data_IF_049393025697
#
_entry.id   IF_049393025697
#
_cell.length_a   1.000
_cell.length_b   1.000
_cell.length_c   1.000
_cell.angle_alpha   90.00
_cell.angle_beta   90.00
_cell.angle_gamma   90.00
#
_symmetry.space_group_name_H-M   'P 1'
#
loop_
_entity.id
_entity.type
_entity.pdbx_description
1 polymer ?
#
# COMPACT_ATOMS: atom_id res chain seq x y z
N UNK A 1 -27.06 -32.71 10.10
CA UNK A 1 -26.53 -31.88 8.78
C UNK A 1 -28.10 -31.29 7.96
N UNK A 2 -28.31 -29.68 9.09
CA UNK A 2 -29.00 -28.90 8.33
C UNK A 2 -28.32 -27.69 7.63
N UNK A 3 -28.50 -27.31 6.12
CA UNK A 3 -28.25 -26.45 5.32
C UNK A 3 -28.83 -25.27 5.66
N UNK A 4 -27.73 -24.77 6.26
CA UNK A 4 -28.47 -22.85 6.64
C UNK A 4 -28.89 -22.09 5.20
N UNK A 5 -30.06 -21.64 5.32
CA UNK A 5 -30.28 -21.18 3.69
C UNK A 5 -29.77 -19.91 3.95
N UNK A 6 -29.63 -19.37 2.18
CA UNK A 6 -28.84 -18.26 2.30
C UNK A 6 -29.74 -17.01 2.11
N UNK A 7 -30.77 -16.71 3.11
CA UNK A 7 -31.42 -15.80 2.83
C UNK A 7 -30.50 -14.75 3.93
N UNK A 8 -29.74 -14.91 5.12
CA UNK A 8 -29.49 -13.57 6.10
C UNK A 8 -27.90 -12.85 5.52
N UNK A 9 -27.68 -13.08 3.97
CA UNK A 9 -26.21 -12.46 3.61
C UNK A 9 -26.90 -11.46 3.01
N UNK A 10 -27.91 -11.07 2.74
CA UNK A 10 -28.41 -9.61 1.91
C UNK A 10 -28.96 -8.15 2.19
N UNK A 11 -29.13 -8.47 4.29
CA UNK A 11 -29.64 -7.65 5.22
C UNK A 11 -28.07 -6.66 5.35
N UNK A 12 -26.90 -7.40 5.50
CA UNK A 12 -25.62 -6.44 6.29
C UNK A 12 -25.72 -5.30 4.91
N UNK A 13 -25.93 -5.33 3.89
CA UNK A 13 -25.51 -4.71 2.78
C UNK A 13 -26.42 -3.47 2.80
N UNK A 14 -27.38 -3.38 2.93
CA UNK A 14 -28.29 -2.32 2.70
C UNK A 14 -28.36 -0.94 3.80
N UNK A 15 -27.47 -0.51 4.67
CA UNK A 15 -27.70 0.49 5.67
C UNK A 15 -26.34 1.60 5.57
N UNK A 16 -25.59 1.57 3.99
CA UNK A 16 -24.35 2.26 3.98
C UNK A 16 -25.26 3.20 2.77
N UNK A 17 -26.10 3.33 2.66
CA UNK A 17 -26.07 4.68 1.28
C UNK A 17 -26.96 6.11 2.02
N UNK A 18 -26.12 6.51 1.88
CA UNK A 18 -26.37 8.03 1.99
C UNK A 18 -25.48 8.99 3.06
N UNK A 19 -24.65 9.63 2.42
CA UNK A 19 -24.51 11.47 2.65
C UNK A 19 -23.20 11.72 2.20
N UNK A 20 -23.57 11.87 1.23
CA UNK A 20 -22.37 12.79 0.03
C UNK A 20 -22.56 14.16 -0.86
N UNK A 21 -22.14 15.05 -0.44
CA UNK A 21 -22.14 16.69 -0.74
C UNK A 21 -20.66 16.72 -1.87
N UNK A 22 -21.14 16.33 -3.00
CA UNK A 22 -20.33 16.42 -4.45
C UNK A 22 -19.56 17.89 -4.33
N UNK A 23 -18.17 18.45 -3.79
CA UNK A 23 -17.70 19.59 -4.01
C UNK A 23 -17.19 19.50 -5.84
N UNK A 24 -17.29 21.04 -6.37
CA UNK A 24 -17.73 21.24 -7.71
C UNK A 24 -15.84 21.21 -7.98
N UNK A 25 -15.23 20.95 -9.36
CA UNK A 25 -14.39 21.07 -9.49
C UNK A 25 -13.50 22.16 -9.79
N UNK A 26 -14.29 23.26 -9.46
CA UNK A 26 -13.94 24.80 -9.68
C UNK A 26 -13.08 25.45 -8.15
N UNK A 27 -13.50 24.40 -6.98
CA UNK A 27 -13.61 24.28 -5.68
C UNK A 27 -11.35 24.38 -5.51
N UNK A 28 -11.25 23.64 -5.93
CA UNK A 28 -9.62 22.95 -5.62
C UNK A 28 -8.56 23.50 -6.40
N UNK A 29 -8.91 24.93 -6.94
CA UNK A 29 -7.40 25.53 -7.62
C UNK A 29 -6.95 26.64 -6.26
N UNK A 30 -7.25 27.01 -5.02
CA UNK A 30 -7.45 27.65 -4.09
C UNK A 30 -6.65 26.88 -2.86
N UNK A 31 -6.61 25.94 -2.58
CA UNK A 31 -6.39 25.58 -1.54
C UNK A 31 -5.06 25.03 -0.84
N UNK A 32 -4.29 25.20 0.44
CA UNK A 32 -2.89 24.93 0.66
C UNK A 32 -2.79 23.67 1.26
N UNK A 33 -1.81 23.01 1.68
CA UNK A 33 -1.14 21.75 1.82
C UNK A 33 -1.99 21.35 2.40
N UNK A 34 -2.02 21.70 3.67
CA UNK A 34 -3.12 21.30 5.00
C UNK A 34 -4.65 20.87 4.55
N UNK A 35 -5.48 21.42 3.30
CA UNK A 35 -6.83 21.66 2.83
C UNK A 35 -6.12 20.34 1.99
N UNK A 36 -5.32 19.91 1.02
CA UNK A 36 -5.10 18.90 0.96
C UNK A 36 -4.76 17.20 1.52
N UNK A 37 -4.25 17.51 2.70
CA UNK A 37 -5.02 16.58 3.50
C UNK A 37 -6.15 15.85 4.04
N UNK A 38 -6.73 17.00 4.66
CA UNK A 38 -7.82 17.48 5.19
C UNK A 38 -8.68 16.63 3.53
N UNK A 39 -8.94 16.99 2.32
CA UNK A 39 -9.48 16.32 1.35
C UNK A 39 -9.21 14.80 1.15
N UNK A 40 -7.75 14.25 1.24
CA UNK A 40 -7.35 12.98 1.27
C UNK A 40 -7.99 12.47 2.69
N UNK A 41 -7.92 12.84 3.79
CA UNK A 41 -8.75 12.30 4.95
C UNK A 41 -10.42 12.36 5.03
N UNK A 42 -11.04 12.89 4.19
CA UNK A 42 -12.10 12.97 4.09
C UNK A 42 -12.65 11.63 2.86
N UNK A 43 -11.96 12.05 2.02
CA UNK A 43 -12.13 10.63 0.93
C UNK A 43 -12.34 9.29 1.52
N UNK A 44 -11.40 9.43 2.85
CA UNK A 44 -11.21 8.06 3.67
C UNK A 44 -12.82 7.43 4.35
N UNK A 45 -13.67 8.37 4.13
CA UNK A 45 -15.37 8.00 4.31
C UNK A 45 -15.90 7.58 3.59
N UNK A 46 -15.60 7.40 2.41
CA UNK A 46 -15.96 6.55 0.90
C UNK A 46 -15.06 5.67 0.10
N UNK A 47 -15.06 4.56 1.03
CA UNK A 47 -13.88 3.38 0.09
C UNK A 47 -14.47 2.93 -1.33
N UNK A 48 -15.53 3.24 -1.76
CA UNK A 48 -16.29 3.04 -2.95
C UNK A 48 -15.89 3.71 -4.12
N UNK A 49 -15.56 4.82 -3.95
CA UNK A 49 -15.28 6.43 -4.43
C UNK A 49 -14.23 6.04 -5.54
N UNK A 50 -13.20 5.29 -5.52
CA UNK A 50 -12.51 4.58 -6.58
C UNK A 50 -11.72 3.21 -6.66
N UNK A 51 -11.25 2.96 -7.20
CA UNK A 51 -10.43 2.86 -8.30
C UNK A 51 -11.08 2.15 -9.30
N UNK A 52 -10.89 3.31 -10.63
CA UNK A 52 -11.94 3.31 -11.88
C UNK A 52 -11.14 1.68 -12.43
N UNK A 53 -9.55 0.86 -11.90
CA UNK A 53 -9.91 0.27 -12.56
C UNK A 53 -10.29 -1.05 -12.56
N UNK A 54 -10.99 -1.18 -11.66
CA UNK A 54 -11.51 -2.44 -11.29
C UNK A 54 -12.94 -2.35 -10.53
N UNK A 55 -13.82 -1.49 -10.37
CA UNK A 55 -15.02 -1.18 -10.08
C UNK A 55 -15.06 -1.55 -8.54
N UNK A 56 -15.98 -0.75 -8.14
CA UNK A 56 -15.99 -1.10 -6.48
C UNK A 56 -16.59 -2.45 -5.71
N UNK A 57 -17.44 -3.23 -6.79
CA UNK A 57 -17.28 -4.32 -6.03
C UNK A 57 -15.70 -5.48 -5.95
N UNK A 58 -14.89 -5.23 -6.48
CA UNK A 58 -13.74 -5.66 -6.66
C UNK A 58 -12.86 -5.01 -5.29
N UNK A 59 -12.76 -3.89 -4.96
CA UNK A 59 -12.21 -3.42 -3.75
C UNK A 59 -12.66 -3.47 -2.45
N UNK A 60 -14.34 -3.93 -2.22
CA UNK A 60 -15.01 -4.01 -1.48
C UNK A 60 -14.94 -5.65 -1.17
N UNK A 61 -15.23 -6.67 -2.15
CA UNK A 61 -14.38 -7.87 -2.08
C UNK A 61 -12.91 -8.51 -1.70
N UNK A 62 -12.32 -7.61 -2.13
CA UNK A 62 -10.92 -7.70 -1.37
C UNK A 62 -10.72 -7.69 -0.19
N UNK A 63 -11.14 -6.32 0.16
CA UNK A 63 -11.65 -6.01 1.80
C UNK A 63 -12.23 -7.04 2.83
N UNK A 64 -13.00 -7.42 2.35
CA UNK A 64 -13.49 -8.25 3.00
C UNK A 64 -12.85 -10.07 3.18
N UNK A 65 -12.53 -9.73 2.12
CA UNK A 65 -11.16 -11.32 1.80
C UNK A 65 -9.60 -11.02 2.91
N UNK A 66 -9.52 -9.77 3.05
CA UNK A 66 -8.30 -9.37 3.54
C UNK A 66 -9.21 -9.32 5.55
N UNK A 67 -10.25 -9.15 5.66
CA UNK A 67 -10.90 -9.10 7.06
C UNK A 67 -10.94 -10.45 7.10
N UNK A 68 -11.34 -11.25 6.39
CA UNK A 68 -11.17 -12.76 6.91
C UNK A 68 -10.18 -13.44 7.54
N UNK A 69 -9.38 -12.90 6.48
CA UNK A 69 -7.75 -13.83 6.93
C UNK A 69 -6.98 -12.87 8.00
N UNK A 70 -7.53 -11.43 8.59
CA UNK A 70 -6.96 -10.85 9.82
C UNK A 70 -8.05 -12.02 10.98
N UNK A 71 -9.06 -12.32 10.73
CA UNK A 71 -9.62 -13.40 11.78
C UNK A 71 -9.21 -14.33 11.76
N UNK A 72 -8.78 -15.12 10.45
CA UNK A 72 -7.46 -16.26 10.94
C UNK A 72 -6.33 -16.03 11.36
N UNK A 73 -6.07 -14.87 11.22
CA UNK A 73 -4.69 -14.58 11.98
C UNK A 73 -4.96 -13.88 13.59
N UNK A 74 -5.89 -13.77 13.94
CA UNK A 74 -6.75 -13.30 15.49
C UNK A 74 -5.82 -14.33 16.79
N UNK A 75 -4.91 -13.22 17.28
CA UNK A 75 -4.21 -13.76 18.13
C UNK A 75 -2.90 -14.28 18.31
N UNK A 76 -2.42 -14.11 17.24
CA UNK A 76 -1.51 -14.88 16.23
C UNK A 76 -0.45 -14.08 15.66
N UNK A 77 1.28 -13.96 15.90
CA UNK A 77 1.77 -13.46 15.06
C UNK A 77 2.01 -13.71 13.37
N UNK A 78 2.04 -12.60 13.13
CA UNK A 78 2.30 -11.91 11.76
C UNK A 78 3.57 -11.90 11.35
N UNK A 79 4.49 -12.64 10.47
CA UNK A 79 5.86 -12.39 10.32
C UNK A 79 6.17 -10.60 9.81
N UNK A 80 5.57 -10.62 8.78
CA UNK A 80 5.67 -9.32 7.79
C UNK A 80 3.77 -9.18 7.22
N UNK A 81 3.91 -7.50 7.26
CA UNK A 81 2.75 -6.90 6.97
C UNK A 81 3.01 -6.25 6.01
N UNK A 82 2.29 -6.32 4.54
CA UNK A 82 2.87 -5.42 3.22
C UNK A 82 1.72 -4.31 3.54
N UNK A 83 1.58 -3.31 3.81
CA UNK A 83 0.47 -2.09 3.33
C UNK A 83 0.98 -1.25 2.21
N UNK A 84 0.19 -1.16 1.35
CA UNK A 84 0.49 -0.66 0.16
C UNK A 84 -0.53 -0.43 -1.14
N UNK A 85 -0.32 -0.07 -2.20
CA UNK A 85 -1.18 -0.04 -3.24
C UNK A 85 -1.50 -1.64 -4.42
N UNK A 86 -1.48 -1.44 -5.82
CA UNK A 86 -1.43 -2.42 -7.07
C UNK A 86 -0.26 -2.78 -6.65
N UNK A 87 1.15 -2.08 -6.58
CA UNK A 87 2.60 -3.00 -6.73
C UNK A 87 2.57 -4.40 -5.49
N UNK A 88 1.95 -4.08 -4.22
CA UNK A 88 2.19 -4.94 -3.23
C UNK A 88 0.74 -5.88 -3.87
N UNK A 89 -0.47 -5.75 -4.02
CA UNK A 89 -1.48 -6.15 -4.51
C UNK A 89 -1.42 -7.07 -5.49
N UNK A 90 -0.64 -6.94 -6.80
CA UNK A 90 -0.48 -7.83 -7.96
C UNK A 90 0.96 -8.37 -7.61
N UNK A 91 1.80 -8.29 -6.44
CA UNK A 91 2.77 -9.06 -6.27
C UNK A 91 2.14 -10.73 -5.96
N UNK A 92 1.22 -10.99 -5.10
CA UNK A 92 0.22 -11.91 -5.09
C UNK A 92 -0.15 -13.20 -5.68
N UNK A 93 -0.86 -11.81 -7.09
CA UNK A 93 -1.62 -12.50 -7.45
C UNK A 93 -1.15 -12.49 -9.26
N UNK A 94 -0.65 -11.65 -9.74
CA UNK A 94 0.43 -11.61 -11.22
C UNK A 94 1.23 -12.70 -10.86
N UNK A 95 2.28 -12.92 -9.82
CA UNK A 95 3.78 -12.75 -10.19
C UNK A 95 3.56 -14.29 -8.64
N UNK A 96 2.69 -15.19 -8.92
CA UNK A 96 2.73 -15.85 -7.82
C UNK A 96 4.23 -16.85 -7.32
N UNK A 97 4.33 -17.28 -8.14
CA UNK A 97 6.02 -17.88 -8.16
C UNK A 97 7.48 -16.77 -7.03
N UNK A 98 7.35 -15.54 -7.81
CA UNK A 98 8.26 -14.40 -7.04
C UNK A 98 7.47 -14.54 -5.50
N UNK A 99 6.05 -14.12 -5.19
CA UNK A 99 5.47 -14.15 -4.30
C UNK A 99 6.33 -15.46 -3.37
N UNK A 100 5.37 -16.86 -3.54
CA UNK A 100 5.87 -17.65 -3.37
C UNK A 100 6.97 -17.53 -2.31
N UNK A 101 8.05 -17.48 -3.04
CA UNK A 101 10.02 -17.30 -3.28
C UNK A 101 9.59 -16.38 -2.19
N UNK A 102 9.35 -15.05 -1.54
CA UNK A 102 9.40 -14.28 -0.56
C UNK A 102 8.67 -14.82 0.78
N UNK A 103 7.47 -15.37 0.53
CA UNK A 103 6.84 -16.11 1.72
C UNK A 103 7.19 -17.05 2.05
N UNK A 104 8.04 -18.17 1.49
CA UNK A 104 8.43 -19.42 2.03
C UNK A 104 8.99 -19.38 3.57
N UNK A 105 7.97 -20.31 3.87
CA UNK A 105 7.87 -20.39 5.42
C UNK A 105 7.75 -19.09 7.00
N UNK A 106 7.14 -18.18 5.52
CA UNK A 106 6.85 -16.89 6.61
C UNK A 106 5.16 -16.64 6.92
N UNK A 107 4.80 -15.89 8.01
CA UNK A 107 3.16 -15.41 8.22
C UNK A 107 3.18 -14.59 7.18
N UNK A 108 2.54 -14.05 5.92
CA UNK A 108 2.72 -12.89 5.50
C UNK A 108 1.13 -12.50 4.72
N UNK A 109 1.27 -11.57 5.44
CA UNK A 109 -0.47 -11.02 5.24
C UNK A 109 -0.18 -9.24 4.14
N UNK A 110 -0.67 -9.92 2.89
CA UNK A 110 -1.14 -8.59 2.13
C UNK A 110 -1.81 -7.58 2.14
N UNK A 111 -1.80 -6.78 2.65
CA UNK A 111 -2.85 -5.55 2.58
C UNK A 111 -2.54 -4.36 1.75
N UNK A 112 -2.30 -4.80 0.55
CA UNK A 112 -1.97 -3.95 -0.78
C UNK A 112 -3.22 -4.12 -1.60
N UNK A 113 -3.61 -2.94 -1.89
CA UNK A 113 -5.13 -2.97 -2.74
C UNK A 113 -4.54 -2.05 -3.85
N UNK A 114 -5.10 -2.75 -5.14
CA UNK A 114 -4.75 -1.57 -6.50
C UNK A 114 -5.65 -0.87 -6.79
N UNK A 115 -5.13 0.49 -7.04
CA UNK A 115 -5.52 1.68 -7.30
C UNK A 115 -5.80 2.34 -6.11
N UNK A 116 -5.02 1.91 -4.66
CA UNK A 116 -5.27 2.56 -3.47
C UNK A 116 -4.79 4.05 -3.50
N UNK A 117 -4.95 5.16 -3.14
CA UNK A 117 -4.61 6.33 -2.80
C UNK A 117 -4.16 6.08 -1.00
N UNK A 118 -3.83 7.35 -0.77
CA UNK A 118 -2.87 7.39 0.90
C UNK A 118 -4.23 7.33 1.73
N UNK A 119 -5.53 8.04 1.38
CA UNK A 119 -6.85 8.16 1.64
C UNK A 119 -7.73 6.86 1.85
N UNK A 120 -7.09 6.21 1.09
CA UNK A 120 -8.02 4.42 1.10
C UNK A 120 -7.60 3.83 2.56
N UNK A 121 -5.79 3.91 2.31
CA UNK A 121 -5.42 3.12 3.52
C UNK A 121 -5.64 3.52 4.33
N UNK A 122 -5.82 4.74 5.03
CA UNK A 122 -6.10 5.61 6.02
C UNK A 122 -7.63 5.29 6.58
N UNK A 123 -8.53 5.35 5.49
CA UNK A 123 -9.66 4.79 6.04
C UNK A 123 -9.48 2.89 6.38
N UNK A 124 -8.92 2.24 5.41
CA UNK A 124 -8.53 0.42 6.17
C UNK A 124 -8.41 0.03 7.34
N UNK A 125 -7.20 1.49 7.57
CA UNK A 125 -6.99 1.18 9.30
C UNK A 125 -7.21 1.60 10.06
N UNK A 126 -8.39 2.85 10.02
CA UNK A 126 -9.46 2.58 10.92
C UNK A 126 -10.45 2.16 11.14
N UNK A 127 -10.44 1.03 9.76
CA UNK A 127 -11.64 -0.01 9.53
C UNK A 127 -11.13 -1.19 10.01
N UNK A 128 -9.94 -0.91 10.97
CA UNK A 128 -9.64 -2.85 11.50
C UNK A 128 -8.96 -3.21 10.87
N UNK A 129 -8.04 -2.71 9.84
CA UNK A 129 -7.25 -3.39 9.17
C UNK A 129 -5.67 -4.36 9.34
N UNK A 130 -5.61 -3.57 10.58
CA UNK A 130 -4.33 -3.55 11.19
C UNK A 130 -4.31 -4.21 12.87
N UNK A 131 -6.00 -4.64 12.91
CA UNK A 131 -6.15 -5.05 14.12
C UNK A 131 -6.68 -6.39 14.85
N UNK A 132 -6.51 -6.88 15.97
CA UNK A 132 -6.69 -8.31 15.76
C UNK A 132 -5.46 -9.09 16.12
N UNK A 133 -4.31 -9.17 15.53
CA UNK A 133 -3.28 -9.88 15.23
C UNK A 133 -1.63 -9.28 15.77
N UNK A 134 -0.76 -9.90 15.71
CA UNK A 134 0.50 -8.91 16.08
C UNK A 134 1.75 -8.85 15.00
N UNK A 135 1.86 -7.88 14.80
CA UNK A 135 2.85 -7.74 13.51
C UNK A 135 4.16 -7.80 13.95
N UNK A 136 5.32 -8.63 13.48
CA UNK A 136 6.78 -8.36 13.80
C UNK A 136 6.99 -7.54 12.76
N UNK A 137 7.16 -7.50 11.77
CA UNK A 137 7.21 -6.31 10.90
C UNK A 137 6.33 -5.53 9.96
N UNK A 138 5.89 -4.09 9.43
CA UNK A 138 5.09 -3.95 8.74
C UNK A 138 6.13 -3.03 7.60
N UNK A 139 5.55 -3.40 6.65
CA UNK A 139 6.15 -2.60 5.20
C UNK A 139 5.34 -2.12 4.53
N UNK A 140 5.89 -0.72 4.15
CA UNK A 140 4.97 0.40 3.89
C UNK A 140 5.26 0.56 3.02
N UNK A 141 4.59 1.03 1.76
CA UNK A 141 4.65 1.50 0.45
C UNK A 141 3.49 2.30 -0.62
N UNK A 142 3.19 3.39 -0.61
CA UNK A 142 2.46 3.63 -1.55
C UNK A 142 2.48 5.02 -1.89
N UNK A 143 1.61 5.28 -2.74
CA UNK A 143 1.51 7.07 -2.77
C UNK A 143 1.47 7.34 -4.73
N UNK A 144 2.19 6.57 -5.01
CA UNK A 144 2.40 6.49 -7.05
C UNK A 144 0.49 6.94 -7.42
N UNK A 145 -0.42 6.68 -6.55
CA UNK A 145 -1.42 6.92 -7.57
C UNK A 145 -1.89 8.09 -6.98
N UNK A 146 -1.56 8.71 -5.76
CA UNK A 146 -1.82 10.10 -5.38
C UNK A 146 -0.65 10.80 -6.36
N UNK A 147 0.11 10.80 -6.40
CA UNK A 147 1.29 11.23 -7.32
C UNK A 147 0.76 11.51 -9.07
N UNK A 148 -0.20 10.42 -9.78
CA UNK A 148 -0.75 10.02 -10.81
C UNK A 148 -1.39 11.15 -11.38
N UNK A 149 -2.22 11.84 -10.32
CA UNK A 149 -2.88 13.47 -10.39
C UNK A 149 -1.99 14.60 -10.69
N UNK A 150 -2.51 15.12 -12.06
CA UNK A 150 -1.96 16.71 -12.25
C UNK A 150 -2.32 17.32 -10.83
N UNK A 151 -3.01 17.28 -10.42
CA UNK A 151 -3.08 18.36 -8.71
C UNK A 151 -2.33 17.65 -7.75
N UNK A 152 -1.70 16.73 -7.66
CA UNK A 152 -1.20 16.12 -6.31
C UNK A 152 0.06 17.30 -5.61
N UNK A 153 -0.13 17.60 -4.66
CA UNK A 153 0.63 17.55 -3.61
C UNK A 153 2.04 17.05 -3.01
N UNK A 154 3.05 16.85 -3.78
CA UNK A 154 4.28 15.58 -3.40
C UNK A 154 4.01 15.70 -1.46
N UNK A 155 3.72 17.31 -0.52
CA UNK A 155 4.32 17.40 0.77
C UNK A 155 3.17 16.71 1.01
N UNK A 156 1.44 17.12 0.67
CA UNK A 156 0.28 16.47 1.27
C UNK A 156 0.69 15.48 0.92
N UNK A 157 0.91 14.43 0.23
CA UNK A 157 1.07 12.75 0.35
C UNK A 157 2.20 12.49 1.33
N UNK A 158 3.15 12.83 1.22
CA UNK A 158 4.54 12.59 2.27
C UNK A 158 3.62 12.71 3.79
N UNK A 159 2.92 13.88 3.95
CA UNK A 159 1.81 14.14 5.18
C UNK A 159 0.81 12.76 5.80
N UNK A 160 0.08 12.50 4.17
CA UNK A 160 -0.82 11.30 4.42
C UNK A 160 0.29 10.19 5.23
N UNK A 161 1.30 10.33 4.39
CA UNK A 161 2.17 8.35 4.78
C UNK A 161 3.04 8.76 6.74
N UNK A 162 3.24 10.31 6.75
CA UNK A 162 3.40 10.38 8.24
C UNK A 162 1.91 9.67 8.91
N UNK A 163 1.01 10.00 8.72
CA UNK A 163 -0.20 9.62 9.52
C UNK A 163 -0.10 8.16 9.14
N UNK A 164 0.16 7.64 7.91
CA UNK A 164 -0.19 6.07 8.44
C UNK A 164 0.81 5.55 9.19
N UNK A 165 2.11 6.14 9.14
CA UNK A 165 3.14 5.27 10.24
C UNK A 165 2.87 5.85 11.73
N UNK A 166 1.79 6.55 11.96
CA UNK A 166 1.47 7.31 13.61
C UNK A 166 0.23 5.93 13.93
N UNK A 167 -0.68 5.77 12.67
CA UNK A 167 -1.60 5.22 13.12
C UNK A 167 -0.86 3.24 12.93
N UNK A 168 -0.10 3.19 12.23
CA UNK A 168 0.85 2.05 12.48
C UNK A 168 1.22 1.72 13.37
N UNK A 169 1.67 2.65 14.19
CA UNK A 169 2.68 2.72 15.73
C UNK A 169 1.34 2.58 16.65
N UNK A 170 0.38 2.91 16.54
CA UNK A 170 -0.88 2.56 17.18
C UNK A 170 -1.63 1.62 17.46
N UNK A 171 -1.28 0.96 15.97
CA UNK A 171 -2.47 -0.47 16.39
C UNK A 171 -1.06 -1.50 16.24
N UNK A 172 0.33 -1.13 16.07
CA UNK A 172 1.08 -2.51 15.56
C UNK A 172 2.11 -2.04 16.47
N UNK A 173 2.70 -1.39 17.97
CA UNK A 173 3.47 -0.91 18.55
C UNK A 173 4.75 -1.45 18.88
N UNK A 174 4.90 -2.94 18.56
CA UNK A 174 5.99 -3.80 18.46
C UNK A 174 6.41 -3.72 17.45
N UNK A 175 6.00 -3.56 16.21
CA UNK A 175 6.08 -3.76 14.99
C UNK A 175 7.39 -2.98 14.93
N UNK A 176 8.22 -3.77 14.00
CA UNK A 176 9.30 -2.85 13.39
C UNK A 176 8.62 -2.54 11.96
N UNK A 177 8.72 -0.97 11.88
CA UNK A 177 8.46 -0.58 10.62
C UNK A 177 9.88 -0.37 9.53
N UNK A 178 9.25 -0.61 8.14
CA UNK A 178 9.95 -0.55 7.32
C UNK A 178 9.56 0.31 6.54
N UNK A 179 9.71 1.51 5.93
CA UNK A 179 9.57 2.53 4.92
C UNK A 179 10.31 2.47 3.14
N UNK A 180 9.44 1.79 2.32
CA UNK A 180 10.15 2.04 0.87
C UNK A 180 10.04 3.61 0.76
N UNK A 181 11.00 4.43 -0.52
CA UNK A 181 10.42 5.06 -1.36
C UNK A 181 9.59 4.86 -2.05
N UNK A 182 8.39 5.56 -3.28
CA UNK A 182 7.84 4.90 -4.34
C UNK A 182 8.58 4.65 -4.83
N UNK A 183 8.57 3.56 -5.88
CA UNK A 183 9.26 3.77 -7.04
C UNK A 183 9.33 4.26 -7.90
N UNK A 184 10.80 4.17 -8.73
CA UNK A 184 10.65 4.74 -9.82
C UNK A 184 9.72 4.22 -10.99
N UNK A 185 9.54 5.21 -12.01
CA UNK A 185 8.81 4.88 -12.96
C UNK A 185 8.84 5.36 -14.10
N UNK A 186 9.00 4.95 -15.27
CA UNK A 186 8.42 5.61 -16.80
C UNK A 186 10.14 5.19 -17.34
N UNK A 187 9.68 5.15 -18.71
CA UNK A 187 10.93 4.54 -19.58
C UNK A 187 11.58 5.65 -20.16
N UNK A 188 11.50 6.63 -20.58
CA UNK A 188 11.85 8.10 -20.81
C UNK A 188 11.51 9.01 -20.53
N UNK A 189 12.09 10.24 -21.22
CA UNK A 189 11.90 11.69 -20.74
C UNK A 189 10.56 12.16 -21.68
N UNK A 190 9.90 10.74 -22.68
CA UNK A 190 9.07 11.48 -22.98
C UNK A 190 7.74 10.14 -22.62
N UNK A 191 8.13 9.53 -21.82
CA UNK A 191 7.06 9.07 -21.24
C UNK A 191 6.33 9.94 -20.20
N UNK A 192 4.60 9.53 -20.64
CA UNK A 192 3.75 9.84 -19.62
C UNK A 192 4.03 9.74 -18.42
N UNK A 193 4.89 9.11 -17.86
CA UNK A 193 5.17 8.84 -16.46
C UNK A 193 6.49 9.83 -15.75
N UNK A 194 6.82 10.82 -16.55
CA UNK A 194 7.81 11.46 -16.12
C UNK A 194 7.33 12.84 -15.05
N UNK A 195 6.28 12.86 -15.41
CA UNK A 195 5.53 14.32 -14.24
C UNK A 195 5.44 13.54 -13.03
N UNK A 196 4.28 11.87 -13.04
CA UNK A 196 4.39 11.39 -11.67
C UNK A 196 5.64 10.97 -10.97
N UNK A 197 6.67 10.55 -11.58
CA UNK A 197 7.76 10.64 -11.43
C UNK A 197 8.74 11.31 -11.09
N UNK A 198 8.85 12.62 -11.19
CA UNK A 198 9.30 13.43 -10.57
C UNK A 198 8.23 14.06 -9.23
N UNK A 199 6.94 13.77 -9.03
CA UNK A 199 6.70 13.79 -7.93
C UNK A 199 6.69 12.87 -6.64
N UNK A 200 6.85 11.36 -7.13
CA UNK A 200 7.48 10.78 -6.39
C UNK A 200 8.55 10.70 -5.69
N UNK A 201 9.62 11.29 -6.56
CA UNK A 201 10.84 11.63 -6.14
C UNK A 201 10.99 12.91 -5.07
N UNK A 202 9.82 13.52 -5.00
CA UNK A 202 9.81 14.83 -4.60
C UNK A 202 8.78 14.15 -2.99
N UNK A 203 8.27 13.42 -3.02
CA UNK A 203 7.44 13.12 -1.98
C UNK A 203 8.51 11.90 -1.42
N UNK A 204 9.37 11.77 -2.41
CA UNK A 204 10.52 10.44 -1.28
C UNK A 204 11.04 11.23 -0.41
N UNK A 205 11.96 12.14 -0.92
CA UNK A 205 12.92 13.30 -0.15
C UNK A 205 12.19 13.90 0.64
N UNK A 206 10.83 13.88 1.17
CA UNK A 206 10.37 14.28 2.18
C UNK A 206 10.36 13.19 3.02
N UNK A 207 10.18 12.48 2.53
CA UNK A 207 9.64 10.82 3.60
C UNK A 207 10.97 9.98 3.60
N UNK A 208 12.52 10.62 3.20
CA UNK A 208 13.51 10.40 3.93
C UNK A 208 13.93 11.12 4.47
N UNK A 209 13.91 12.38 4.71
CA UNK A 209 14.06 13.49 5.90
C UNK A 209 12.69 12.77 7.20
N UNK A 210 11.93 12.36 7.05
CA UNK A 210 11.33 12.50 8.01
C UNK A 210 11.53 10.86 8.66
N UNK A 211 12.09 10.00 7.76
CA UNK A 211 12.42 8.54 8.03
C UNK A 211 14.17 9.00 9.75
N UNK A 212 14.75 9.64 8.73
CA UNK A 212 15.82 9.92 9.63
C UNK A 212 15.66 10.74 10.80
N UNK A 213 14.73 12.03 10.69
CA UNK A 213 14.50 12.41 12.27
C UNK A 213 13.55 11.45 13.06
N UNK A 214 13.00 10.47 12.79
CA UNK A 214 12.53 9.45 13.69
C UNK A 214 13.09 8.70 14.43
N UNK A 215 14.13 7.97 13.30
CA UNK A 215 15.55 7.59 14.02
C UNK A 215 15.02 6.06 14.20
N UNK A 216 13.51 5.84 14.56
CA UNK A 216 13.05 4.46 14.38
C UNK A 216 12.66 3.72 13.30
N UNK A 217 12.20 4.37 12.16
CA UNK A 217 11.70 3.62 11.12
C UNK A 217 12.98 3.55 9.99
N UNK A 218 12.82 2.25 9.73
CA UNK A 218 13.82 1.54 8.72
C UNK A 218 13.67 1.97 7.47
N UNK A 219 14.29 2.70 7.06
CA UNK A 219 14.43 3.61 5.69
C UNK A 219 15.27 2.69 4.66
N UNK A 220 14.56 2.05 3.59
CA UNK A 220 14.79 0.76 2.87
C UNK A 220 14.87 1.13 1.33
N UNK A 221 15.66 2.21 0.90
CA UNK A 221 15.72 2.63 -0.24
C UNK A 221 16.76 1.30 -1.46
N UNK A 222 16.43 1.32 -2.18
CA UNK A 222 16.95 0.28 -3.05
C UNK A 222 16.50 0.60 -5.04
N UNK A 223 15.74 2.13 -5.15
CA UNK A 223 14.96 2.50 -6.41
C UNK A 223 16.47 2.50 -7.43
N UNK A 224 17.32 2.70 -7.36
CA UNK A 224 18.55 3.08 -8.42
C UNK A 224 18.33 1.52 -8.79
N UNK A 225 18.66 0.51 -8.01
CA UNK A 225 18.52 -1.57 -8.68
C UNK A 225 17.39 -1.18 -10.23
N UNK A 226 16.47 -0.43 -9.93
CA UNK A 226 14.93 -0.32 -10.99
C UNK A 226 16.32 0.13 -12.48
N UNK A 227 16.97 1.13 -11.78
CA UNK A 227 17.50 1.88 -13.12
C UNK A 227 18.62 1.01 -14.35
N UNK A 228 18.07 1.66 -15.43
CA UNK A 228 19.60 1.05 -16.61
C UNK A 228 20.67 2.43 -16.23
N UNK A 229 21.56 1.93 -17.18
CA UNK A 229 22.24 3.32 -17.48
C UNK A 229 22.04 5.03 -18.11
N UNK A 230 21.03 4.55 -18.26
CA UNK A 230 19.82 5.96 -19.16
C UNK A 230 19.64 6.53 -17.70
N UNK A 231 19.04 6.14 -16.62
CA UNK A 231 18.45 6.74 -15.52
C UNK A 231 16.93 6.20 -15.78
N UNK A 232 16.77 4.93 -16.54
CA UNK A 232 15.07 4.57 -16.78
C UNK A 232 14.74 3.38 -16.66
N UNK A 233 13.80 3.29 -16.28
CA UNK A 233 13.53 2.06 -15.62
C UNK A 233 13.25 1.05 -16.91
N UNK A 234 13.75 -0.07 -17.50
CA UNK A 234 13.79 -1.25 -18.31
C UNK A 234 12.18 -1.89 -18.21
N UNK A 235 12.11 -2.17 -19.66
CA UNK A 235 10.74 -2.85 -19.59
C UNK A 235 11.13 -4.60 -18.86
N UNK A 236 12.41 -4.90 -18.85
CA UNK A 236 12.69 -6.32 -18.06
C UNK A 236 12.04 -6.30 -16.76
N UNK A 237 12.07 -5.11 -15.97
CA UNK A 237 12.05 -4.79 -14.54
C UNK A 237 10.56 -3.96 -14.63
N UNK A 238 9.94 -3.27 -14.73
CA UNK A 238 8.57 -2.92 -14.84
C UNK A 238 7.92 -2.76 -16.32
N UNK A 239 7.25 -4.19 -17.05
CA UNK A 239 6.97 -4.13 -18.03
C UNK A 239 5.62 -2.69 -18.51
N UNK A 240 4.86 -2.38 -17.97
CA UNK A 240 3.70 -1.40 -17.92
C UNK A 240 4.31 0.04 -17.03
N UNK A 241 5.67 -0.08 -16.83
CA UNK A 241 6.44 1.33 -16.13
C UNK A 241 6.21 1.50 -15.32
N UNK A 242 5.47 0.66 -14.10
CA UNK A 242 4.83 1.09 -12.94
C UNK A 242 4.92 -0.39 -12.20
N UNK A 243 4.28 -0.94 -12.36
CA UNK A 243 4.82 -2.29 -11.63
C UNK A 243 5.49 -3.68 -12.10
N UNK A 244 6.19 -3.93 -11.00
CA UNK A 244 7.63 -4.98 -11.19
C UNK A 244 6.68 -6.16 -12.20
N UNK A 245 7.97 -6.15 -12.55
CA UNK A 245 7.91 -8.05 -13.40
C UNK A 245 8.72 -9.29 -12.35
N UNK A 246 8.65 -10.41 -12.45
CA UNK A 246 9.29 -11.14 -11.32
C UNK A 246 10.77 -10.72 -11.27
N UNK A 247 11.64 -10.34 -12.16
CA UNK A 247 12.85 -9.48 -11.63
C UNK A 247 13.09 -8.66 -10.84
N UNK A 248 11.83 -7.72 -11.53
CA UNK A 248 11.98 -6.49 -10.33
C UNK A 248 11.23 -6.75 -9.11
N UNK A 249 10.81 -8.21 -9.07
CA UNK A 249 10.24 -8.11 -7.72
C UNK A 249 11.48 -8.87 -6.84
N UNK A 250 12.49 -9.97 -7.59
CA UNK A 250 13.17 -10.30 -7.05
C UNK A 250 14.42 -9.04 -6.39
N UNK A 251 14.65 -8.54 -7.03
CA UNK A 251 15.15 -6.70 -6.21
C UNK A 251 14.66 -6.71 -4.96
N UNK A 252 13.54 -6.58 -4.65
CA UNK A 252 12.81 -5.68 -3.38
C UNK A 252 12.86 -7.24 -2.71
N UNK A 253 13.11 -8.58 -2.89
CA UNK A 253 13.14 -9.70 -1.90
C UNK A 253 14.44 -9.58 -1.25
N UNK A 254 15.76 -9.39 -2.24
CA UNK A 254 16.98 -9.47 -1.98
C UNK A 254 17.17 -7.95 -0.97
N UNK A 255 16.55 -6.92 -1.05
CA UNK A 255 16.71 -6.17 -0.52
C UNK A 255 15.96 -5.85 1.03
N UNK A 256 14.63 -6.69 1.00
CA UNK A 256 14.48 -6.96 2.18
C UNK A 256 14.61 -7.76 2.93
N UNK A 257 15.41 -9.02 2.35
CA UNK A 257 16.04 -10.24 3.62
C UNK A 257 16.73 -9.66 4.38
N UNK A 258 17.50 -8.57 4.72
CA UNK A 258 18.21 -8.09 6.00
C UNK A 258 16.76 -7.27 7.18
N UNK A 259 16.15 -7.04 6.47
CA UNK A 259 15.46 -6.52 7.46
C UNK A 259 13.98 -6.89 7.85
N UNK A 260 13.38 -8.01 7.50
CA UNK A 260 12.25 -8.77 7.68
C UNK A 260 12.84 -9.56 8.33
N UNK A 261 11.52 -10.63 9.32
CA UNK A 261 12.25 -11.83 10.05
C UNK A 261 12.88 -12.93 8.90
N UNK A 262 14.09 -13.87 9.55
CA UNK A 262 14.51 -14.92 8.72
C UNK A 262 12.75 -15.64 8.15
N UNK A 263 13.08 -16.60 7.08
CA UNK A 263 12.21 -17.80 7.01
C UNK A 263 12.67 -18.61 8.11
N UNK A 264 11.69 -18.97 9.16
CA UNK A 264 11.72 -20.35 9.86
C UNK A 264 12.39 -21.29 9.12
N UNK A 265 13.49 -21.69 9.63
CA UNK A 265 14.36 -23.33 9.33
C UNK A 265 13.03 -24.45 9.22
N UNK A 266 13.77 -25.82 8.72
CA UNK A 266 13.07 -26.73 8.34
C UNK A 266 12.91 -27.16 10.10
N UNK A 267 13.91 -27.48 11.08
CA UNK A 267 14.43 -27.07 13.08
C UNK A 267 12.67 -26.80 13.37
N UNK A 268 12.32 -25.41 13.24
CA UNK A 268 11.50 -24.82 14.06
C UNK A 268 9.96 -24.39 13.24
N UNK A 269 9.62 -25.66 13.09
CA UNK A 269 8.08 -26.46 12.87
C UNK A 269 7.84 -27.51 13.15
N UNK A 270 8.59 -27.52 14.38
CA UNK A 270 7.78 -28.25 15.59
C UNK A 270 6.23 -27.80 16.47
#
# INVERSE_FOLDING_TARGET
MRILSGANLLAAVATFAAIGTTASSADIASEGPASAVARMESRTNDPTRDPGLFGDYWWANRFLSRHRLIEVFKGTPVDVVMLGDSIMHFWEWRHPESWAKFTKGRTVLNLGYGGDKTENAIWRIEHGELDGYKAKCVVLMMGTNNNSSDDSDPAAVAKALEKIVAMIRERQPEAKLILHPIFPRGRSATSGHLAPRTRNDKTNAILKEFAERDGKIVWVDFGERFLDATGWVPAALMADEIHPTDAGYDIWIDALAPHIPPAPTADQKE
#
